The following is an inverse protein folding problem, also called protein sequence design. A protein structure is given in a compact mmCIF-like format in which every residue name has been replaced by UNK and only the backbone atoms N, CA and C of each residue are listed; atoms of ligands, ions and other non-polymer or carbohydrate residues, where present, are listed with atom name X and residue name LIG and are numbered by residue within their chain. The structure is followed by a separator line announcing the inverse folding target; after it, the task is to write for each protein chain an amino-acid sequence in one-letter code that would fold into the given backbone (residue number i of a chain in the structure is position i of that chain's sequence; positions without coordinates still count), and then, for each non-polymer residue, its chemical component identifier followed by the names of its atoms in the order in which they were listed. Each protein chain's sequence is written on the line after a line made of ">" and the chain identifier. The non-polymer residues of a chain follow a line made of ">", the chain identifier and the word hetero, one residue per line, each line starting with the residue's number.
data_IF_416778879618
#
_entry.id   IF_416778879618
#
_cell.length_a   1.000
_cell.length_b   1.000
_cell.length_c   1.000
_cell.angle_alpha   90.00
_cell.angle_beta   90.00
_cell.angle_gamma   90.00
#
_symmetry.space_group_name_H-M   'P 1'
#
loop_
_entity.id
_entity.type
_entity.pdbx_description
1 polymer ?
#
# COMPACT_ATOMS: atom_id res chain seq x y z
N UNK A 1 -28.49 44.67 30.88
CA UNK A 1 -27.41 44.46 30.40
C UNK A 1 -27.39 42.88 30.92
N UNK A 2 -27.41 42.25 29.28
CA UNK A 2 -27.91 40.77 29.89
C UNK A 2 -26.31 40.16 29.02
N UNK A 3 -26.50 39.14 30.07
CA UNK A 3 -24.91 38.48 29.47
C UNK A 3 -25.11 37.04 28.15
N UNK A 4 -24.37 37.05 27.34
CA UNK A 4 -24.59 36.67 26.42
C UNK A 4 -24.15 35.32 27.26
N UNK A 5 -25.36 34.06 26.73
CA UNK A 5 -25.30 32.36 27.30
C UNK A 5 -24.55 32.24 26.00
N UNK A 6 -23.23 31.39 26.70
CA UNK A 6 -22.09 31.13 25.94
C UNK A 6 -22.93 29.53 25.26
N UNK A 7 -22.68 29.32 23.89
CA UNK A 7 -23.18 28.49 23.00
C UNK A 7 -23.08 26.99 23.82
N UNK A 8 -24.28 26.40 24.17
CA UNK A 8 -24.04 25.13 24.32
C UNK A 8 -22.87 24.86 23.62
N UNK A 9 -21.93 23.53 24.47
CA UNK A 9 -20.99 22.58 23.80
C UNK A 9 -21.60 21.63 23.23
N UNK A 10 -21.96 21.81 21.58
CA UNK A 10 -22.21 20.66 20.95
C UNK A 10 -21.13 19.80 21.29
N UNK A 11 -21.16 18.82 21.56
CA UNK A 11 -20.08 17.37 21.78
C UNK A 11 -19.44 17.40 19.90
N UNK A 12 -18.65 18.29 19.82
CA UNK A 12 -18.10 18.01 18.42
C UNK A 12 -16.97 16.63 18.83
N UNK A 13 -17.33 15.57 18.44
CA UNK A 13 -16.29 14.47 18.75
C UNK A 13 -15.25 14.57 17.59
N UNK A 14 -14.32 14.49 18.13
CA UNK A 14 -13.04 15.01 18.24
C UNK A 14 -12.74 14.35 16.95
N UNK A 15 -12.39 15.21 15.53
CA UNK A 15 -12.20 14.82 14.02
C UNK A 15 -10.66 13.96 14.34
N UNK A 16 -10.18 13.54 15.20
CA UNK A 16 -9.26 12.65 14.85
C UNK A 16 -9.79 10.99 15.05
N UNK A 17 -10.95 10.80 15.97
CA UNK A 17 -11.22 9.59 16.30
C UNK A 17 -12.12 9.44 15.02
N UNK A 18 -12.71 10.05 14.32
CA UNK A 18 -13.61 10.06 13.23
C UNK A 18 -12.74 9.35 11.81
N UNK A 19 -11.71 10.01 11.84
CA UNK A 19 -10.45 9.82 10.57
C UNK A 19 -9.78 9.11 11.16
N UNK A 20 -9.47 8.19 12.45
CA UNK A 20 -9.18 6.86 13.05
C UNK A 20 -10.04 5.61 12.71
N UNK A 21 -11.45 5.88 13.05
CA UNK A 21 -12.47 4.77 13.20
C UNK A 21 -12.25 4.71 11.59
N UNK A 22 -12.63 5.39 10.56
CA UNK A 22 -12.52 5.26 9.31
C UNK A 22 -11.52 4.59 8.76
N UNK A 23 -10.20 5.07 8.96
CA UNK A 23 -8.95 4.75 8.59
C UNK A 23 -8.41 3.16 9.03
N UNK A 24 -9.21 2.55 10.30
CA UNK A 24 -8.80 1.58 10.51
C UNK A 24 -9.33 0.35 9.61
N UNK A 25 -11.20 0.93 9.94
CA UNK A 25 -12.29 -0.21 8.81
C UNK A 25 -11.36 -0.39 7.80
N UNK A 26 -11.18 0.71 6.85
CA UNK A 26 -10.63 0.82 5.58
C UNK A 26 -9.28 -0.07 5.51
N UNK A 27 -8.28 -0.13 6.77
CA UNK A 27 -7.01 -0.45 6.75
C UNK A 27 -7.61 -2.48 6.65
N UNK A 28 -8.68 -2.73 7.31
CA UNK A 28 -8.73 -3.85 7.66
C UNK A 28 -9.27 -4.52 6.91
N UNK A 29 -10.67 -3.71 6.16
CA UNK A 29 -10.86 -4.41 4.78
C UNK A 29 -9.63 -4.25 3.87
N UNK A 30 -8.90 -3.65 3.56
CA UNK A 30 -7.80 -3.60 2.55
C UNK A 30 -6.93 -5.04 3.18
N UNK A 31 -6.09 -5.25 4.03
CA UNK A 31 -6.04 -6.06 4.65
C UNK A 31 -6.17 -7.50 4.19
N UNK A 32 -7.47 -7.56 3.92
CA UNK A 32 -8.11 -8.98 4.09
C UNK A 32 -8.25 -9.01 2.13
N UNK A 33 -8.57 -8.08 1.52
CA UNK A 33 -8.35 -8.31 -0.06
C UNK A 33 -7.17 -7.95 -0.61
N UNK A 34 -6.07 -8.25 0.24
CA UNK A 34 -4.99 -7.08 -0.56
C UNK A 34 -4.53 -7.84 -1.76
N UNK A 35 -4.34 -6.90 -2.62
CA UNK A 35 -4.06 -6.92 -3.59
C UNK A 35 -2.29 -7.31 -4.10
N UNK A 36 -2.01 -7.29 -3.28
CA UNK A 36 -0.20 -7.56 -3.07
C UNK A 36 -0.23 -9.26 -2.76
N UNK A 37 -1.24 -9.98 -2.06
CA UNK A 37 -0.96 -10.93 -1.50
C UNK A 37 -2.24 -11.93 -1.77
N UNK A 38 -3.53 -11.19 -1.40
CA UNK A 38 -4.67 -12.13 -1.21
C UNK A 38 -4.87 -12.60 -2.32
N UNK A 39 -5.25 -11.64 -3.26
CA UNK A 39 -5.93 -11.49 -4.19
C UNK A 39 -4.78 -12.76 -5.49
N UNK A 40 -3.27 -12.43 -5.55
CA UNK A 40 -1.97 -13.16 -6.14
C UNK A 40 -2.18 -14.64 -5.80
N UNK A 41 -2.31 -14.98 -4.58
CA UNK A 41 -2.65 -15.85 -3.76
C UNK A 41 -4.01 -17.05 -4.71
N UNK A 42 -4.91 -16.27 -4.12
CA UNK A 42 -6.06 -16.75 -4.76
C UNK A 42 -6.37 -17.30 -5.85
N UNK A 43 -5.53 -16.45 -7.17
CA UNK A 43 -5.91 -16.39 -8.56
C UNK A 43 -4.56 -17.72 -8.75
N UNK A 44 -3.33 -17.92 -7.77
CA UNK A 44 -2.24 -18.81 -8.05
C UNK A 44 -3.19 -19.89 -8.00
N UNK A 45 -4.20 -20.10 -6.71
CA UNK A 45 -3.93 -21.95 -6.03
C UNK A 45 -5.32 -21.79 -6.78
N UNK A 46 -6.19 -21.40 -7.74
CA UNK A 46 -6.87 -21.59 -8.61
C UNK A 46 -6.51 -21.75 -9.87
N UNK A 47 -5.41 -21.72 -10.23
CA UNK A 47 -4.59 -22.35 -11.66
C UNK A 47 -4.68 -20.92 -12.66
N UNK A 48 -4.79 -19.42 -11.86
CA UNK A 48 -4.69 -18.58 -12.46
C UNK A 48 -3.51 -18.13 -12.57
N UNK A 49 -2.18 -18.77 -12.88
CA UNK A 49 -0.73 -17.84 -11.96
C UNK A 49 -0.54 -16.95 -13.25
N UNK A 50 -0.90 -16.70 -14.64
CA UNK A 50 -0.76 -15.82 -15.32
C UNK A 50 -1.09 -14.17 -15.26
N UNK A 51 -2.48 -14.68 -14.70
CA UNK A 51 -3.18 -13.31 -14.01
C UNK A 51 -2.69 -13.17 -12.85
N UNK A 52 -2.18 -14.28 -11.83
CA UNK A 52 -1.77 -13.64 -10.41
C UNK A 52 -0.68 -13.20 -10.74
N UNK A 53 0.75 -12.97 -11.47
CA UNK A 53 1.72 -12.33 -11.67
C UNK A 53 1.37 -11.15 -12.30
N UNK A 54 0.77 -10.70 -13.25
CA UNK A 54 0.30 -9.46 -13.83
C UNK A 54 -0.94 -8.56 -12.84
N UNK A 55 -1.20 -9.35 -11.94
CA UNK A 55 -2.50 -8.49 -10.84
C UNK A 55 -1.52 -7.04 -10.12
N UNK A 56 0.08 -7.35 -10.08
CA UNK A 56 0.75 -5.89 -9.30
C UNK A 56 1.31 -4.97 -10.69
N UNK A 57 1.58 -5.77 -11.63
CA UNK A 57 1.71 -4.41 -13.12
C UNK A 57 0.32 -3.93 -13.26
N UNK A 58 -0.89 -4.59 -12.93
CA UNK A 58 -1.93 -4.15 -13.59
C UNK A 58 -2.65 -2.98 -12.62
N UNK A 59 -2.35 -3.19 -11.37
CA UNK A 59 -2.34 -2.66 -10.10
C UNK A 59 -1.69 -0.97 -10.79
N UNK A 60 -0.33 -1.16 -10.28
CA UNK A 60 0.37 -0.18 -10.86
C UNK A 60 0.17 0.91 -11.68
N UNK A 61 0.30 0.50 -13.39
CA UNK A 61 -0.96 1.23 -14.70
C UNK A 61 -2.48 1.86 -14.05
N UNK A 62 -3.06 1.22 -13.13
CA UNK A 62 -4.18 1.65 -12.55
C UNK A 62 -3.79 2.91 -11.93
N UNK A 63 -2.72 3.04 -10.90
CA UNK A 63 -2.20 3.63 -9.90
C UNK A 63 -1.76 4.97 -10.82
N UNK A 64 -1.03 4.90 -11.34
CA UNK A 64 -0.19 5.98 -12.63
C UNK A 64 -1.36 6.72 -12.93
N UNK A 65 -2.62 5.96 -13.36
CA UNK A 65 -3.87 6.88 -13.76
C UNK A 65 -4.56 7.70 -13.07
N UNK A 66 -5.14 6.69 -11.84
CA UNK A 66 -5.98 7.34 -9.93
C UNK A 66 -4.69 8.61 -9.73
N UNK A 67 -3.13 8.92 -9.57
CA UNK A 67 -2.59 9.66 -9.62
C UNK A 67 -3.00 10.72 -10.40
N UNK A 68 -2.91 10.65 -11.45
CA UNK A 68 -3.04 12.01 -12.41
C UNK A 68 -4.47 12.26 -12.60
N UNK A 69 -5.56 11.45 -12.15
CA UNK A 69 -7.06 11.86 -12.18
C UNK A 69 -7.13 12.65 -10.77
N UNK A 70 -6.32 12.44 -9.61
CA UNK A 70 -6.68 12.99 -8.06
C UNK A 70 -6.62 14.42 -8.34
N UNK A 71 -5.61 15.40 -8.77
CA UNK A 71 -6.07 16.50 -8.87
C UNK A 71 -7.16 17.26 -9.11
N UNK A 72 -8.12 16.68 -10.69
CA UNK A 72 -9.06 17.23 -10.87
C UNK A 72 -10.46 16.47 -9.96
N UNK A 73 -10.09 15.31 -9.60
CA UNK A 73 -11.19 14.36 -8.82
C UNK A 73 -11.36 15.47 -7.12
N UNK A 74 -10.36 15.89 -6.88
CA UNK A 74 -10.13 16.86 -5.18
C UNK A 74 -10.34 18.54 -5.80
N UNK A 75 -10.25 19.03 -6.88
CA UNK A 75 -10.70 20.19 -7.54
C UNK A 75 -12.30 20.34 -7.29
N UNK A 76 -12.82 18.82 -8.01
CA UNK A 76 -14.17 18.80 -8.47
C UNK A 76 -15.02 18.43 -7.12
N UNK A 77 -14.46 17.48 -5.90
CA UNK A 77 -14.71 17.44 -4.70
C UNK A 77 -15.09 18.79 -4.11
N UNK A 78 -14.16 19.87 -4.48
CA UNK A 78 -13.78 20.88 -3.34
C UNK A 78 -13.58 20.72 -1.89
N UNK A 79 -15.30 21.76 -1.30
CA UNK A 79 -15.17 20.57 0.30
C UNK A 79 -15.47 19.69 0.43
N UNK A 80 -16.00 18.85 -0.39
CA UNK A 80 -16.92 18.00 -0.10
C UNK A 80 -15.70 16.49 -0.32
N UNK A 81 -14.62 16.66 0.23
CA UNK A 81 -13.80 15.42 0.30
C UNK A 81 -13.95 14.39 1.02
N UNK A 82 -14.22 14.27 1.64
CA UNK A 82 -14.93 13.16 2.33
C UNK A 82 -16.17 12.58 2.17
N UNK A 83 -16.57 12.48 0.85
CA UNK A 83 -17.95 12.03 -0.50
C UNK A 83 -16.75 11.14 -1.06
N UNK A 84 -15.76 12.22 -1.86
CA UNK A 84 -14.76 11.74 -2.24
C UNK A 84 -14.38 9.80 -2.21
N UNK A 85 -13.39 9.89 -0.55
CA UNK A 85 -13.33 9.00 -0.13
C UNK A 85 -14.22 7.90 -0.15
N UNK A 86 -15.34 8.72 0.37
CA UNK A 86 -16.56 7.28 0.23
C UNK A 86 -16.80 6.91 -0.84
N UNK A 87 -17.20 7.29 -1.97
CA UNK A 87 -17.05 6.82 -3.22
C UNK A 87 -16.40 5.90 -3.49
N UNK A 88 -14.45 6.32 -3.75
CA UNK A 88 -13.94 5.71 -3.69
C UNK A 88 -13.70 4.33 -2.73
N UNK A 89 -14.15 4.30 -1.49
CA UNK A 89 -14.59 3.36 -0.95
C UNK A 89 -15.32 2.30 -1.22
N UNK A 90 -16.52 2.56 -1.75
CA UNK A 90 -17.38 2.03 -2.21
C UNK A 90 -17.60 1.36 -3.74
N UNK A 91 -16.56 2.14 -4.52
CA UNK A 91 -15.94 1.58 -6.04
C UNK A 91 -15.16 0.47 -5.55
N UNK A 92 -14.42 0.71 -4.42
CA UNK A 92 -13.28 -0.63 -4.06
C UNK A 92 -13.80 -1.41 -3.72
N UNK A 93 -14.93 -1.61 -2.49
CA UNK A 93 -15.56 -2.42 -2.10
C UNK A 93 -16.38 -3.49 -3.31
N UNK A 94 -17.06 -2.92 -4.36
CA UNK A 94 -17.40 -2.99 -5.68
C UNK A 94 -16.59 -3.84 -6.58
N UNK A 95 -15.44 -3.74 -6.60
CA UNK A 95 -14.07 -4.00 -7.12
C UNK A 95 -14.04 -5.28 -6.61
N UNK A 96 -13.87 -5.61 -5.38
CA UNK A 96 -13.34 -6.96 -4.91
C UNK A 96 -14.89 -7.52 -4.56
N UNK A 97 -16.01 -7.33 -4.68
CA UNK A 97 -17.07 -7.97 -5.09
C UNK A 97 -16.83 -8.78 -6.84
N UNK A 98 -16.73 -7.88 -7.36
CA UNK A 98 -16.79 -8.70 -8.56
C UNK A 98 -15.71 -9.89 -8.85
N UNK A 99 -14.26 -9.59 -8.08
CA UNK A 99 -13.42 -10.87 -7.77
C UNK A 99 -14.16 -11.89 -6.85
N UNK A 100 -14.84 -11.62 -6.33
CA UNK A 100 -15.49 -12.83 -5.16
C UNK A 100 -16.74 -13.45 -5.75
N UNK A 101 -17.59 -13.01 -6.90
CA UNK A 101 -18.49 -14.10 -7.25
C UNK A 101 -18.14 -14.18 -8.90
N UNK A 102 -16.94 -13.66 -9.14
CA UNK A 102 -16.31 -14.66 -10.82
C UNK A 102 -16.47 -15.83 -10.75
N UNK A 103 -16.36 -16.63 -11.61
CA UNK A 103 -15.72 -17.80 -11.45
C UNK A 103 -14.46 -18.16 -11.85
N UNK A 104 -13.64 -18.81 -10.83
CA UNK A 104 -12.47 -18.87 -10.80
C UNK A 104 -11.72 -19.97 -11.74
N UNK A 105 -12.18 -19.63 -12.75
CA UNK A 105 -11.38 -20.48 -13.95
C UNK A 105 -11.38 -20.00 -15.56
N UNK A 106 -10.46 -20.24 -16.18
CA UNK A 106 -10.55 -20.19 -17.75
C UNK A 106 -10.23 -18.11 -17.83
N UNK A 107 -9.92 -18.20 -18.70
CA UNK A 107 -9.37 -16.86 -19.12
C UNK A 107 -10.27 -15.61 -19.19
N UNK A 108 -11.91 -15.83 -18.86
CA UNK A 108 -12.42 -14.57 -18.67
C UNK A 108 -12.05 -14.08 -17.00
N UNK A 109 -12.04 -14.94 -16.20
CA UNK A 109 -11.70 -15.02 -14.72
C UNK A 109 -10.48 -14.18 -14.73
N UNK A 110 -9.34 -14.69 -15.62
CA UNK A 110 -7.88 -13.81 -15.47
C UNK A 110 -8.29 -12.46 -15.87
N UNK A 111 -9.13 -12.52 -17.24
CA UNK A 111 -9.18 -11.00 -17.54
C UNK A 111 -9.85 -10.20 -16.22
N UNK A 112 -11.31 -10.85 -15.61
CA UNK A 112 -11.36 -9.73 -14.69
C UNK A 112 -10.49 -9.52 -13.33
N UNK A 113 -10.12 -10.10 -12.46
CA UNK A 113 -8.83 -9.91 -11.81
C UNK A 113 -8.03 -9.54 -12.15
N UNK A 114 -7.17 -9.09 -13.32
CA UNK A 114 -5.98 -8.14 -14.12
C UNK A 114 -6.92 -6.69 -14.25
N UNK A 115 -8.45 -6.29 -14.62
CA UNK A 115 -9.01 -5.47 -14.73
C UNK A 115 -9.48 -4.62 -13.57
N UNK A 116 -10.05 -5.48 -12.35
CA UNK A 116 -10.30 -5.34 -11.05
C UNK A 116 -9.09 -4.44 -10.66
N UNK A 117 -7.73 -5.57 -10.79
CA UNK A 117 -6.69 -5.05 -9.82
C UNK A 117 -6.34 -3.38 -10.60
N UNK A 118 -6.23 -3.55 -12.09
CA UNK A 118 -6.31 -1.97 -12.78
C UNK A 118 -7.04 -1.00 -12.20
N UNK A 119 -8.76 -0.97 -11.98
CA UNK A 119 -9.28 -0.41 -11.76
C UNK A 119 -9.03 -0.06 -9.98
N UNK A 120 -8.47 -1.14 -9.29
CA UNK A 120 -8.05 -1.14 -7.89
C UNK A 120 -6.93 0.19 -7.69
N UNK A 121 -6.08 -0.22 -8.61
CA UNK A 121 -4.59 1.25 -8.52
C UNK A 121 -5.32 2.39 -8.51
N UNK A 122 -6.38 2.25 -9.92
CA UNK A 122 -7.23 4.12 -9.65
C UNK A 122 -7.98 4.48 -8.70
N UNK A 123 -8.78 3.61 -7.96
CA UNK A 123 -9.23 4.11 -7.18
C UNK A 123 -8.58 4.72 -5.40
N UNK A 124 -7.66 3.52 -5.14
CA UNK A 124 -6.80 3.57 -4.61
C UNK A 124 -5.60 5.05 -4.02
N UNK A 125 -5.94 4.78 -5.58
CA UNK A 125 -4.59 6.21 -5.15
C UNK A 125 -5.05 7.53 -5.30
N UNK A 126 -6.21 7.55 -5.80
CA UNK A 126 -7.18 8.88 -5.68
C UNK A 126 -8.02 8.54 -4.10
N UNK A 127 -7.90 7.86 -3.44
CA UNK A 127 -8.34 7.23 -2.01
C UNK A 127 -7.40 7.96 -1.44
N UNK A 128 -6.14 7.56 -1.70
CA UNK A 128 -4.65 7.82 -0.76
C UNK A 128 -4.70 9.56 -0.76
N UNK A 129 -4.88 10.22 -2.09
CA UNK A 129 -4.43 11.68 -1.90
C UNK A 129 -5.68 12.27 -1.36
N UNK A 130 -6.83 11.98 -1.56
CA UNK A 130 -8.39 12.36 -0.34
C UNK A 130 -7.55 12.17 0.73
N UNK A 131 -7.39 11.43 1.14
CA UNK A 131 -7.48 10.81 2.53
C UNK A 131 -6.23 11.39 3.40
N UNK A 132 -5.12 12.02 2.33
CA UNK A 132 -4.16 12.66 3.02
C UNK A 132 -4.36 14.12 3.43
N UNK A 133 -5.14 14.86 1.92
CA UNK A 133 -5.57 16.15 2.44
C UNK A 133 -6.56 16.32 3.47
N UNK A 134 -7.77 15.40 3.64
CA UNK A 134 -8.06 15.43 4.84
C UNK A 134 -7.73 15.66 5.85
N UNK A 135 -6.45 14.74 6.42
CA UNK A 135 -5.65 14.66 7.85
C UNK A 135 -5.23 15.63 7.92
N UNK A 136 -4.82 16.36 6.52
CA UNK A 136 -3.81 17.69 6.36
C UNK A 136 -4.79 18.93 7.04
N UNK A 137 -5.72 18.71 6.15
CA UNK A 137 -6.68 19.93 6.78
C UNK A 137 -7.27 20.08 8.16
N UNK A 138 -7.29 19.06 8.78
CA UNK A 138 -8.35 18.65 9.92
C UNK A 138 -7.51 18.34 11.05
N UNK A 139 -6.29 18.19 10.84
CA UNK A 139 -5.12 17.67 11.98
C UNK A 139 -4.09 18.40 12.33
N UNK A 140 -3.15 18.67 13.43
CA UNK A 140 -1.80 19.31 13.28
C UNK A 140 -0.96 17.93 12.59
N UNK A 141 0.16 18.32 12.75
CA UNK A 141 1.53 17.82 11.90
C UNK A 141 1.85 16.20 13.25
N UNK A 142 1.55 16.62 14.20
CA UNK A 142 2.10 15.80 15.23
C UNK A 142 1.26 14.37 15.62
N UNK A 143 -0.52 15.00 15.41
CA UNK A 143 -1.28 14.30 15.36
C UNK A 143 -1.43 14.06 13.86
N UNK A 144 -0.86 14.09 13.01
CA UNK A 144 -0.88 13.18 11.34
C UNK A 144 0.10 11.70 11.47
N UNK A 145 1.10 12.28 12.14
CA UNK A 145 1.75 10.87 12.30
C UNK A 145 1.49 9.92 13.09
N UNK A 146 1.06 10.45 13.88
CA UNK A 146 0.68 9.48 15.36
C UNK A 146 -0.84 8.92 15.15
N UNK A 147 -2.11 9.50 14.00
CA UNK A 147 -3.15 8.75 13.60
C UNK A 147 -2.62 7.21 12.58
N UNK A 148 -1.87 7.98 11.78
CA UNK A 148 -1.44 7.26 10.39
C UNK A 148 -0.58 5.50 11.15
N UNK A 149 0.09 5.66 12.24
CA UNK A 149 0.79 4.50 13.08
C UNK A 149 -0.61 3.74 13.74
N UNK A 150 -1.62 4.58 14.40
CA UNK A 150 -2.76 3.93 15.25
C UNK A 150 -3.47 2.87 14.44
N UNK A 151 -4.20 4.14 13.14
CA UNK A 151 -4.76 3.50 12.37
C UNK A 151 -4.17 1.83 11.61
N UNK A 152 -3.00 1.73 11.59
CA UNK A 152 -2.38 0.59 10.44
C UNK A 152 -2.43 -0.33 12.00
N UNK A 153 -2.14 0.05 13.23
CA UNK A 153 -1.86 -0.94 13.96
C UNK A 153 -3.37 -1.69 14.04
N UNK A 154 -4.22 -0.49 14.80
CA UNK A 154 -5.40 -1.48 15.32
C UNK A 154 -6.06 -2.09 13.62
N UNK A 155 -5.91 -2.01 12.57
CA UNK A 155 -6.73 -2.00 11.88
C UNK A 155 -6.17 -3.25 11.01
N UNK A 156 -4.71 -3.67 11.35
CA UNK A 156 -4.38 -4.90 11.28
C UNK A 156 -4.55 -5.85 12.38
N UNK A 157 -4.83 -5.39 13.40
CA UNK A 157 -4.96 -6.15 14.42
C UNK A 157 -7.02 -6.96 14.31
N UNK A 158 -7.59 -5.64 13.76
CA UNK A 158 -8.91 -5.75 13.13
C UNK A 158 -9.09 -7.11 12.02
N UNK A 159 -7.77 -7.23 11.15
CA UNK A 159 -7.98 -8.18 9.78
C UNK A 159 -7.23 -9.56 10.76
N UNK A 160 -6.86 -9.59 11.54
CA UNK A 160 -6.18 -10.91 12.13
C UNK A 160 -7.62 -11.39 13.06
N UNK A 161 -8.10 -10.51 13.56
CA UNK A 161 -9.46 -11.49 14.64
C UNK A 161 -10.55 -12.16 13.51
N UNK A 162 -10.96 -10.93 12.38
CA UNK A 162 -11.53 -11.46 11.25
C UNK A 162 -11.26 -12.71 11.10
N UNK A 163 -9.56 -12.85 10.23
CA UNK A 163 -9.51 -13.80 9.79
C UNK A 163 -9.27 -15.19 10.79
N UNK A 164 -8.92 -14.97 11.66
CA UNK A 164 -9.25 -16.49 12.98
C UNK A 164 -10.29 -16.71 13.18
N UNK A 165 -11.39 -15.93 13.27
CA UNK A 165 -12.75 -15.82 13.84
C UNK A 165 -13.94 -15.65 13.28
N UNK A 166 -13.70 -15.18 12.34
CA UNK A 166 -14.95 -14.96 11.30
C UNK A 166 -14.84 -15.87 9.88
N UNK A 167 -13.67 -15.81 9.71
CA UNK A 167 -13.65 -16.36 8.19
C UNK A 167 -13.65 -17.80 8.15
N UNK A 168 -13.39 -18.40 9.50
CA UNK A 168 -13.40 -19.91 9.23
C UNK A 168 -14.82 -20.41 9.31
N UNK A 169 -15.93 -19.50 10.33
CA UNK A 169 -17.09 -19.74 10.45
C UNK A 169 -17.96 -19.15 8.28
N UNK A 170 -17.61 -18.54 8.13
CA UNK A 170 -18.10 -18.39 6.54
C UNK A 170 -17.83 -19.68 5.76
N UNK A 171 -16.61 -20.22 5.91
CA UNK A 171 -15.95 -21.44 5.59
C UNK A 171 -16.71 -22.77 5.32
N UNK A 172 -17.08 -22.93 6.64
CA UNK A 172 -17.64 -24.75 6.58
C UNK A 172 -16.43 -25.82 5.80
N UNK A 173 -15.25 -25.25 5.89
CA UNK A 173 -14.30 -26.55 6.08
C UNK A 173 -13.99 -26.41 4.06
N UNK A 174 -14.47 -25.79 3.60
CA UNK A 174 -14.19 -25.44 1.77
C UNK A 174 -13.65 -24.32 1.51
N UNK A 175 -12.11 -25.03 0.77
CA UNK A 175 -11.22 -23.87 0.33
C UNK A 175 -11.46 -22.41 -0.41
N UNK A 176 -12.84 -22.94 -1.44
CA UNK A 176 -13.09 -21.77 -2.06
C UNK A 176 -13.81 -20.85 -1.40
N UNK A 177 -14.87 -21.18 -0.44
CA UNK A 177 -15.70 -20.64 0.24
C UNK A 177 -15.12 -19.75 1.33
N UNK A 178 -13.77 -20.70 1.96
CA UNK A 178 -13.13 -19.54 2.81
C UNK A 178 -12.01 -17.90 2.04
N UNK A 179 -11.77 -19.06 0.71
CA UNK A 179 -10.92 -17.68 -0.08
C UNK A 179 -12.42 -16.46 -0.30
N UNK A 180 -13.51 -16.96 -0.68
CA UNK A 180 -14.40 -16.00 -0.91
C UNK A 180 -14.83 -15.22 0.42
N UNK A 181 -14.96 -15.87 1.82
CA UNK A 181 -15.26 -15.46 2.94
C UNK A 181 -14.36 -14.27 3.33
N UNK A 182 -13.14 -14.69 2.74
CA UNK A 182 -12.27 -13.14 3.02
C UNK A 182 -12.22 -11.81 2.51
N UNK A 183 -12.59 -12.46 0.54
CA UNK A 183 -12.95 -10.96 -0.09
C UNK A 183 -14.66 -10.53 -0.09
N UNK A 184 -14.91 -11.35 0.51
CA UNK A 184 -16.72 -10.34 1.60
C UNK A 184 -16.23 -10.17 2.31
N UNK A 185 -15.43 -10.21 3.01
CA UNK A 185 -15.20 -9.47 4.80
C UNK A 185 -14.27 -7.87 4.23
N UNK A 186 -13.19 -8.41 3.17
CA UNK A 186 -12.89 -7.10 2.87
C UNK A 186 -13.67 -6.27 2.03
N UNK A 187 -14.74 -6.32 1.02
CA UNK A 187 -15.61 -5.81 0.52
C UNK A 187 -16.50 -4.95 1.77
N UNK A 188 -17.08 -5.64 2.54
CA UNK A 188 -17.87 -5.31 3.77
C UNK A 188 -17.40 -4.28 4.56
N UNK A 189 -15.75 -4.33 5.00
CA UNK A 189 -14.67 -3.52 5.77
C UNK A 189 -14.94 -2.23 4.63
N UNK A 190 -14.54 -2.41 3.59
CA UNK A 190 -14.56 -1.06 2.60
C UNK A 190 -15.77 -0.57 2.54
N UNK A 191 -16.85 -1.32 2.56
CA UNK A 191 -18.30 -0.28 2.10
C UNK A 191 -18.28 0.33 3.51
N UNK A 192 -18.11 -0.59 4.80
CA UNK A 192 -18.12 0.06 5.96
C UNK A 192 -17.37 1.30 6.23
N UNK A 193 -16.07 1.22 5.52
CA UNK A 193 -14.86 2.62 5.73
C UNK A 193 -15.88 3.58 4.97
N UNK A 194 -16.09 3.60 3.49
CA UNK A 194 -17.03 4.07 3.04
C UNK A 194 -18.33 4.91 3.61
N UNK A 195 -19.09 4.36 4.54
CA UNK A 195 -20.06 5.07 5.36
C UNK A 195 -19.42 5.71 6.30
N UNK A 196 -18.40 4.92 7.13
CA UNK A 196 -17.36 6.13 8.07
C UNK A 196 -17.10 7.39 7.24
N UNK A 197 -16.63 7.35 6.21
CA UNK A 197 -16.39 8.68 5.75
C UNK A 197 -17.65 9.18 5.61
N UNK A 198 -18.42 9.25 5.44
CA UNK A 198 -19.73 10.28 5.08
C UNK A 198 -20.01 11.18 6.52
N UNK A 199 -19.48 10.65 7.78
CA UNK A 199 -19.35 11.16 8.75
C UNK A 199 -18.07 12.53 9.57
N UNK A 200 -16.70 12.40 8.30
CA UNK A 200 -16.14 13.31 8.73
C UNK A 200 -16.61 14.64 8.11
N UNK A 201 -17.44 14.73 7.47
CA UNK A 201 -17.80 16.26 7.36
C UNK A 201 -16.72 17.07 6.29
N UNK A 202 -17.14 18.03 6.13
CA UNK A 202 -16.56 19.41 5.24
C UNK A 202 -15.30 19.47 5.18
N UNK A 203 -14.35 19.98 4.43
CA UNK A 203 -13.42 20.82 4.73
C UNK A 203 -13.04 22.32 4.55
N UNK A 204 -12.84 23.33 4.87
CA UNK A 204 -12.23 24.22 5.14
C UNK A 204 -12.16 24.17 3.66
N UNK A 205 -12.61 25.49 2.84
CA UNK A 205 -12.02 25.93 1.68
C UNK A 205 -10.55 26.29 1.50
N UNK A 206 -9.62 25.78 1.47
CA UNK A 206 -8.11 26.20 0.67
C UNK A 206 -8.27 26.70 -0.06
N UNK A 207 -7.74 28.28 -0.48
CA UNK A 207 -7.79 29.06 -1.77
C UNK A 207 -7.20 27.81 -2.69
N UNK A 208 -7.75 28.06 -4.08
CA UNK A 208 -7.16 27.17 -5.15
C UNK A 208 -5.90 27.55 -5.28
N UNK A 209 -4.90 26.58 -5.25
CA UNK A 209 -3.73 26.50 -5.59
C UNK A 209 -3.74 26.62 -7.11
N UNK A 210 -3.43 27.53 -7.98
CA UNK A 210 -3.40 27.37 -9.44
C UNK A 210 -2.98 26.14 -10.54
N UNK A 211 -4.21 25.71 -10.46
CA UNK A 211 -4.66 24.35 -11.84
C UNK A 211 -3.84 24.08 -12.57
N UNK A 212 -2.36 23.47 -11.92
CA UNK A 212 -1.59 22.64 -12.44
C UNK A 212 -1.85 21.95 -13.83
N UNK A 213 -1.57 21.60 -15.20
CA UNK A 213 -2.20 20.49 -15.76
C UNK A 213 -1.00 19.20 -15.55
N UNK A 214 -1.49 18.43 -15.76
CA UNK A 214 -0.76 16.99 -16.26
C UNK A 214 0.36 17.02 -16.49
N UNK A 215 0.84 17.79 -18.03
CA UNK A 215 1.98 17.96 -18.15
C UNK A 215 2.61 19.06 -17.82
N UNK A 216 2.49 20.28 -16.85
CA UNK A 216 3.14 21.17 -16.32
C UNK A 216 4.01 20.06 -14.90
N UNK A 217 3.04 19.56 -14.23
CA UNK A 217 3.59 18.66 -12.98
C UNK A 217 5.06 17.57 -13.84
N UNK A 218 4.45 17.08 -15.00
CA UNK A 218 5.62 16.34 -15.04
C UNK A 218 7.04 17.08 -15.91
N UNK A 219 6.53 18.49 -16.58
CA UNK A 219 8.08 19.16 -16.79
C UNK A 219 8.06 20.29 -15.57
N UNK A 220 7.85 20.09 -14.50
CA UNK A 220 8.59 20.63 -13.22
C UNK A 220 9.24 19.18 -12.51
N UNK A 221 8.52 18.14 -12.89
CA UNK A 221 9.13 17.04 -11.73
C UNK A 221 10.22 16.74 -12.55
N UNK A 222 10.67 17.13 -14.14
CA UNK A 222 11.37 16.75 -14.64
C UNK A 222 13.23 17.98 -14.39
N UNK A 223 12.45 19.19 -14.79
CA UNK A 223 13.46 20.04 -14.24
C UNK A 223 13.57 20.63 -12.91
N UNK A 224 13.02 20.01 -11.92
CA UNK A 224 13.75 19.70 -10.91
C UNK A 224 14.80 18.19 -10.29
N UNK A 225 14.28 17.11 -11.30
CA UNK A 225 15.42 16.26 -11.27
C UNK A 225 16.91 16.35 -11.95
N UNK A 226 16.60 17.23 -12.95
CA UNK A 226 17.58 17.98 -13.38
C UNK A 226 18.26 19.09 -12.62
N UNK A 227 18.26 19.93 -12.23
CA UNK A 227 18.44 20.57 -11.43
C UNK A 227 18.84 20.33 -10.02
N UNK A 228 18.44 19.87 -9.40
CA UNK A 228 18.38 19.36 -7.43
C UNK A 228 18.91 17.74 -7.38
N UNK A 229 20.02 17.91 -7.03
CA UNK A 229 20.39 16.49 -6.97
C UNK A 229 20.08 15.51 -6.18
N UNK A 230 19.62 16.29 -4.78
CA UNK A 230 18.80 15.63 -3.95
C UNK A 230 17.30 14.61 -4.54
N UNK A 231 16.87 15.49 -5.47
CA UNK A 231 15.95 15.12 -5.63
C UNK A 231 15.98 13.76 -6.85
N UNK A 232 17.44 13.73 -7.62
CA UNK A 232 17.31 12.94 -8.62
C UNK A 232 18.01 11.54 -7.70
N UNK A 233 18.31 12.07 -6.89
CA UNK A 233 18.91 10.88 -6.07
C UNK A 233 17.88 9.94 -5.40
N UNK A 234 16.60 10.95 -4.90
CA UNK A 234 15.26 10.40 -4.19
C UNK A 234 14.38 9.43 -4.97
N UNK A 235 14.44 9.97 -6.63
CA UNK A 235 13.87 9.51 -7.72
C UNK A 235 14.62 8.24 -7.42
N UNK A 236 15.77 7.86 -8.32
CA UNK A 236 16.39 6.89 -8.22
C UNK A 236 16.73 5.66 -7.01
N UNK A 237 16.57 6.38 -5.86
CA UNK A 237 16.76 5.28 -4.86
C UNK A 237 15.29 4.59 -4.38
N UNK A 238 14.17 5.36 -4.90
CA UNK A 238 13.01 5.34 -4.93
C UNK A 238 12.77 3.88 -6.34
N UNK A 239 13.00 3.68 -7.38
CA UNK A 239 12.79 3.36 -8.19
C UNK A 239 13.95 1.86 -8.07
N UNK A 240 14.97 2.06 -7.39
CA UNK A 240 15.77 0.94 -6.95
C UNK A 240 14.80 -0.15 -6.12
N UNK A 241 13.86 0.59 -4.88
CA UNK A 241 13.13 0.67 -4.14
C UNK A 241 11.28 -0.81 -4.42
N UNK A 242 11.70 -0.64 -5.87
CA UNK A 242 10.16 -0.96 -6.53
C UNK A 242 10.31 -3.01 -6.44
N UNK A 243 11.00 -3.38 -6.74
CA UNK A 243 11.10 -5.15 -6.48
C UNK A 243 11.19 -5.48 -4.88
N UNK A 244 11.13 -4.66 -3.92
CA UNK A 244 10.94 -4.91 -2.54
C UNK A 244 9.21 -5.08 -2.09
N UNK A 245 8.80 -3.76 -3.09
CA UNK A 245 7.13 -4.42 -3.13
C UNK A 245 6.85 -5.44 -3.97
N UNK A 246 7.03 -5.71 -4.90
CA UNK A 246 7.36 -6.86 -5.91
C UNK A 246 7.60 -8.14 -5.35
N UNK A 247 8.36 -8.47 -4.29
CA UNK A 247 8.60 -9.27 -3.47
C UNK A 247 7.63 -10.54 -3.03
N UNK A 248 6.41 -9.58 -2.37
CA UNK A 248 5.48 -9.98 -1.49
C UNK A 248 4.92 -10.70 -2.32
N UNK A 249 4.34 -10.15 -4.25
CA UNK A 249 3.71 -10.91 -4.65
C UNK A 249 4.32 -12.29 -5.25
N UNK A 250 5.33 -12.06 -5.01
CA UNK A 250 6.11 -13.52 -5.88
C UNK A 250 6.47 -14.88 -4.52
N UNK A 251 6.28 -14.15 -3.41
CA UNK A 251 6.24 -15.10 -2.12
C UNK A 251 5.06 -15.48 -2.51
N UNK A 252 3.86 -15.01 -2.37
CA UNK A 252 2.60 -15.51 -2.02
C UNK A 252 2.19 -16.70 -3.25
N UNK A 253 2.85 -16.37 -4.63
CA UNK A 253 2.54 -17.16 -5.83
C UNK A 253 3.25 -18.38 -5.17
N UNK A 254 4.40 -18.40 -4.65
CA UNK A 254 5.01 -19.38 -4.74
C UNK A 254 4.79 -20.42 -3.40
N UNK A 255 4.24 -19.20 -2.06
CA UNK A 255 3.48 -20.31 -0.90
C UNK A 255 2.17 -21.03 -1.75
N UNK A 256 1.24 -20.39 -2.85
CA UNK A 256 -0.18 -20.87 -3.35
C UNK A 256 0.12 -22.30 -4.17
N UNK A 257 1.61 -22.46 -4.75
CA UNK A 257 2.16 -23.17 -5.24
C UNK A 257 2.29 -24.49 -4.28
N UNK A 258 2.81 -24.05 -3.08
CA UNK A 258 3.49 -25.44 -2.44
C UNK A 258 2.38 -25.45 -1.46
N UNK A 259 0.70 -25.14 -1.67
CA UNK A 259 -0.15 -25.46 -0.74
C UNK A 259 -0.17 -24.79 0.89
N UNK A 260 0.99 -23.59 0.82
CA UNK A 260 0.65 -23.13 2.32
C UNK A 260 -0.52 -22.32 2.30
N UNK A 261 -1.32 -22.11 3.59
CA UNK A 261 -2.33 -21.44 3.98
C UNK A 261 -2.33 -19.86 4.17
N UNK A 262 -3.53 -19.37 3.21
CA UNK A 262 -3.48 -17.99 3.04
C UNK A 262 -3.60 -17.00 4.65
N UNK A 263 -4.51 -17.42 5.32
CA UNK A 263 -4.65 -17.41 6.52
C UNK A 263 -3.26 -16.91 7.55
N UNK A 264 -2.54 -17.57 7.20
CA UNK A 264 -0.53 -17.71 7.77
C UNK A 264 -0.09 -16.37 7.12
N UNK A 265 -0.23 -16.24 5.93
CA UNK A 265 -0.15 -14.91 4.58
C UNK A 265 -0.91 -13.66 5.51
N UNK A 266 -2.05 -13.48 5.72
CA UNK A 266 -2.82 -12.63 6.49
C UNK A 266 -2.40 -12.17 7.75
N UNK A 267 -2.65 -13.25 8.49
CA UNK A 267 -1.90 -12.83 10.19
C UNK A 267 -0.55 -12.07 10.17
N UNK A 268 0.82 -13.06 9.58
CA UNK A 268 2.29 -12.47 8.86
C UNK A 268 1.90 -11.21 8.80
N UNK A 269 1.18 -11.04 7.54
CA UNK A 269 1.53 -9.45 7.24
C UNK A 269 0.61 -8.28 8.50
N UNK A 270 -0.55 -8.93 9.05
CA UNK A 270 -0.81 -8.24 9.85
C UNK A 270 0.42 -7.68 11.32
N UNK A 271 0.87 -8.73 11.43
CA UNK A 271 1.99 -8.58 12.69
C UNK A 271 3.14 -7.89 12.10
N UNK A 272 3.93 -8.16 10.93
CA UNK A 272 4.52 -7.77 10.19
C UNK A 272 4.47 -5.99 10.46
N UNK A 273 3.48 -5.29 9.68
CA UNK A 273 2.97 -4.12 10.07
C UNK A 273 3.18 -3.57 11.43
N UNK A 274 2.48 -4.43 12.56
CA UNK A 274 2.26 -3.97 14.03
C UNK A 274 3.76 -3.91 14.39
N UNK A 275 4.93 -4.88 14.23
CA UNK A 275 6.07 -4.52 14.92
C UNK A 275 7.12 -3.82 14.19
N UNK A 276 6.82 -3.96 12.68
CA UNK A 276 7.46 -2.76 11.87
C UNK A 276 7.40 -1.48 12.24
N UNK A 277 6.35 -0.74 12.82
CA UNK A 277 6.24 0.36 13.24
C UNK A 277 6.61 1.04 14.40
N UNK A 278 7.19 0.16 15.47
CA UNK A 278 7.67 0.79 16.34
C UNK A 278 9.58 0.63 16.42
N UNK A 279 10.02 -0.56 15.13
CA UNK A 279 11.36 -0.63 15.10
C UNK A 279 11.79 0.20 14.30
N UNK A 280 10.85 0.80 13.35
CA UNK A 280 11.13 1.51 12.16
C UNK A 280 11.46 3.27 12.61
N UNK A 281 10.40 3.00 13.55
CA UNK A 281 10.38 4.97 14.76
C UNK A 281 11.69 4.54 15.41
N UNK A 282 12.15 3.71 15.99
CA UNK A 282 13.50 3.52 16.73
C UNK A 282 14.73 3.84 15.80
N UNK A 283 14.67 3.27 14.75
CA UNK A 283 15.76 3.35 13.54
C UNK A 283 15.41 4.35 13.28
N UNK A 284 14.65 4.85 12.99
CA UNK A 284 14.38 6.64 12.23
C UNK A 284 15.24 7.78 13.00
N UNK A 285 15.04 8.07 14.86
CA UNK A 285 15.13 8.40 15.36
C UNK A 285 16.90 8.54 15.38
N UNK A 286 17.45 7.29 15.41
CA UNK A 286 18.74 6.88 15.42
C UNK A 286 19.46 7.09 14.15
N UNK A 287 19.44 6.71 13.27
CA UNK A 287 19.77 6.33 12.35
C UNK A 287 19.13 7.36 10.52
N UNK A 288 18.12 8.50 10.74
CA UNK A 288 17.63 8.91 10.18
C UNK A 288 16.85 8.26 8.94
N UNK A 289 16.61 8.78 7.61
CA UNK A 289 15.89 8.32 6.62
C UNK A 289 17.24 7.76 6.44
N UNK A 290 18.91 7.27 5.81
CA UNK A 290 19.78 6.61 5.55
C UNK A 290 19.20 5.27 6.31
N UNK A 291 19.11 5.30 7.70
CA UNK A 291 19.24 4.20 8.16
C UNK A 291 18.04 3.21 7.97
N UNK A 292 17.07 3.84 7.71
CA UNK A 292 15.55 2.98 7.40
C UNK A 292 15.40 2.16 6.34
N UNK A 293 16.28 3.18 5.43
CA UNK A 293 16.62 2.91 4.18
C UNK A 293 17.13 1.39 3.80
N UNK A 294 18.37 1.47 4.29
CA UNK A 294 19.58 0.52 4.25
C UNK A 294 19.17 -0.61 4.78
N UNK A 295 18.51 -0.16 6.07
CA UNK A 295 17.54 -1.49 6.92
C UNK A 295 16.64 -2.20 6.46
N UNK A 296 16.06 -1.13 5.46
CA UNK A 296 14.64 -1.86 4.89
C UNK A 296 15.19 -2.73 3.55
N UNK A 297 16.58 -2.65 2.77
CA UNK A 297 16.83 -3.38 2.08
C UNK A 297 17.43 -4.67 2.21
N UNK A 298 18.24 -4.42 3.32
CA UNK A 298 18.60 -5.38 3.80
C UNK A 298 17.63 -7.03 4.80
N UNK A 299 16.75 -6.14 5.26
CA UNK A 299 15.78 -7.23 5.53
C UNK A 299 15.18 -7.63 4.37
N UNK A 300 14.81 -6.62 3.01
CA UNK A 300 14.81 -7.48 1.83
C UNK A 300 15.33 -8.39 1.53
N UNK A 301 16.43 -8.15 1.64
CA UNK A 301 17.79 -8.93 0.96
C UNK A 301 17.58 -10.29 1.69
N UNK A 302 17.35 -9.99 2.66
CA UNK A 302 17.42 -11.35 3.89
C UNK A 302 16.05 -12.26 4.15
N UNK A 303 14.93 -11.71 3.30
CA UNK A 303 13.80 -12.31 3.19
C UNK A 303 13.53 -12.95 1.96
N UNK A 304 14.57 -12.72 0.88
CA UNK A 304 14.73 -13.20 -0.70
C UNK A 304 15.66 -14.60 -0.14
N UNK A 305 16.86 -14.13 0.10
CA UNK A 305 17.58 -15.40 0.73
C UNK A 305 17.40 -16.19 1.47
N UNK A 306 16.57 -16.02 2.76
CA UNK A 306 15.63 -16.91 3.36
C UNK A 306 15.34 -18.02 2.08
N UNK A 307 14.00 -16.87 1.84
CA UNK A 307 13.68 -17.40 0.13
C UNK A 307 14.07 -19.21 -0.77
N UNK A 308 15.28 -18.33 -0.60
CA UNK A 308 16.37 -19.10 -1.36
C UNK A 308 16.77 -20.83 -1.01
N UNK A 309 16.82 -20.60 0.11
CA UNK A 309 17.37 -21.57 1.62
C UNK A 309 16.52 -22.13 1.35
N UNK A 310 15.13 -21.69 1.98
CA UNK A 310 14.03 -22.98 2.57
C UNK A 310 13.89 -23.65 1.39
N UNK A 311 13.65 -23.06 -0.25
CA UNK A 311 13.42 -23.85 -1.20
C UNK A 311 14.47 -24.83 -1.76
N UNK A 312 15.90 -24.30 -1.74
CA UNK A 312 16.61 -25.70 -2.01
C UNK A 312 16.99 -26.67 -1.22
N UNK A 313 16.34 -26.63 0.06
CA UNK A 313 16.08 -27.17 1.10
C UNK A 313 14.94 -28.09 1.32
N UNK A 314 13.75 -27.80 0.30
CA UNK A 314 12.34 -28.46 0.45
C UNK A 314 11.95 -27.73 1.42
N UNK A 315 12.44 -26.88 2.33
CA UNK A 315 11.36 -26.16 3.82
C UNK A 315 10.34 -25.37 3.36
N UNK A 316 9.96 -24.92 2.11
CA UNK A 316 9.06 -24.15 1.74
C UNK A 316 7.43 -24.39 2.49
N UNK A 317 7.46 -25.76 2.72
CA UNK A 317 5.95 -26.08 3.14
C UNK A 317 6.07 -26.31 4.66
N UNK A 318 6.78 -25.18 5.41
CA UNK A 318 6.78 -25.55 6.80
C UNK A 318 6.22 -24.01 6.93
N UNK A 319 5.31 -23.55 7.77
CA UNK A 319 4.42 -22.37 8.45
C UNK A 319 5.99 -21.62 8.68
N UNK A 320 6.66 -21.86 9.18
CA UNK A 320 7.60 -20.67 9.88
C UNK A 320 8.69 -20.76 8.81
N UNK A 321 9.12 -20.83 7.86
CA UNK A 321 9.65 -20.69 6.09
C UNK A 321 9.03 -19.82 5.70
N UNK A 322 7.91 -19.75 4.95
CA UNK A 322 6.94 -18.86 4.86
C UNK A 322 6.68 -17.40 5.18
N UNK A 323 5.86 -18.06 6.57
CA UNK A 323 5.73 -16.76 7.45
C UNK A 323 7.04 -15.94 7.87
N UNK A 324 8.10 -16.22 8.09
CA UNK A 324 9.11 -15.71 8.50
C UNK A 324 9.96 -15.17 7.02
N UNK A 325 9.93 -15.34 5.91
CA UNK A 325 10.28 -14.76 4.96
C UNK A 325 8.84 -13.61 4.53
N UNK A 326 7.46 -13.38 4.69
CA UNK A 326 6.64 -12.68 4.41
C UNK A 326 7.08 -11.66 5.87
N UNK A 327 6.58 -12.11 7.10
CA UNK A 327 7.27 -10.89 8.27
C UNK A 327 8.54 -10.00 7.67
N UNK A 328 9.10 -10.85 7.20
CA UNK A 328 10.39 -9.90 7.15
C UNK A 328 10.39 -8.71 5.83
N UNK A 329 9.74 -9.52 4.48
CA UNK A 329 9.51 -8.66 3.61
C UNK A 329 8.34 -7.45 4.07
N UNK A 330 7.25 -7.41 4.63
CA UNK A 330 6.01 -6.67 5.14
C UNK A 330 7.05 -5.56 5.99
N UNK A 331 7.90 -5.75 7.06
CA UNK A 331 8.51 -4.66 7.68
C UNK A 331 9.41 -4.01 6.79
N UNK A 332 10.15 -4.55 5.70
CA UNK A 332 10.79 -3.94 4.88
C UNK A 332 10.02 -2.85 4.51
N UNK A 333 8.89 -3.26 3.71
CA UNK A 333 8.10 -2.66 2.69
C UNK A 333 7.39 -1.47 3.47
N UNK A 334 7.19 -1.60 4.86
CA UNK A 334 6.83 -0.17 5.51
C UNK A 334 7.56 0.40 6.09
N UNK A 335 8.94 0.27 5.83
CA UNK A 335 10.15 1.32 6.02
C UNK A 335 10.14 2.49 4.37
N UNK A 336 10.18 1.72 3.71
CA UNK A 336 10.49 2.33 2.27
C UNK A 336 9.40 3.15 2.04
N UNK A 337 7.93 3.10 2.28
CA UNK A 337 6.90 4.56 2.64
C UNK A 337 7.36 5.68 3.77
N UNK A 338 7.28 5.24 4.49
CA UNK A 338 7.64 6.49 5.49
C UNK A 338 9.00 6.69 5.50
N UNK A 339 9.90 6.44 5.07
CA UNK A 339 10.94 7.05 4.90
C UNK A 339 11.34 7.86 3.42
N UNK A 340 10.49 7.61 2.43
CA UNK A 340 10.29 8.35 1.65
C UNK A 340 9.31 9.40 1.62
N UNK A 341 8.46 9.38 2.14
CA UNK A 341 7.42 10.51 2.78
C UNK A 341 8.61 11.75 4.07
N UNK A 342 9.22 11.13 4.34
CA UNK A 342 10.16 11.65 5.76
C UNK A 342 11.41 12.34 4.69
N UNK A 343 11.90 11.91 3.58
CA UNK A 343 13.32 12.56 2.64
C UNK A 343 11.98 13.78 2.36
N UNK A 344 11.11 13.42 1.40
CA UNK A 344 10.96 14.66 0.53
C UNK A 344 10.40 15.63 1.51
N UNK A 345 9.64 15.64 2.15
CA UNK A 345 9.22 16.40 3.54
C UNK A 345 9.93 17.51 4.21
N UNK A 346 11.32 17.11 4.38
CA UNK A 346 12.18 18.01 4.35
C UNK A 346 12.66 18.45 3.85
N UNK A 347 13.56 17.87 2.33
CA UNK A 347 13.71 18.59 1.12
C UNK A 347 12.95 19.47 0.31
N UNK A 348 11.69 19.09 0.20
CA UNK A 348 11.00 19.95 -0.73
C UNK A 348 10.31 21.15 -0.24
N UNK A 349 10.15 21.98 -0.91
CA UNK A 349 9.30 23.29 -0.89
C UNK A 349 7.79 22.95 -0.91
N UNK A 350 6.67 23.11 0.13
CA UNK A 350 6.02 22.84 0.66
C UNK A 350 4.84 22.95 -0.88
N UNK A 351 4.67 23.97 -1.24
CA UNK A 351 4.19 24.24 -2.50
C UNK A 351 4.22 23.35 -3.37
N UNK A 352 5.65 22.38 -3.86
CA UNK A 352 5.82 21.60 -4.49
C UNK A 352 6.22 20.21 -4.21
N UNK A 353 5.24 20.01 -3.08
CA UNK A 353 6.07 18.41 -2.81
C UNK A 353 4.93 16.91 -3.29
N UNK A 354 3.50 17.77 -3.06
CA UNK A 354 2.63 16.99 -3.82
C UNK A 354 2.59 16.80 -5.42
N UNK A 355 3.19 17.63 -5.98
CA UNK A 355 3.32 17.19 -6.95
C UNK A 355 5.06 16.29 -7.31
N UNK A 356 6.04 16.47 -6.56
CA UNK A 356 7.23 15.51 -6.86
C UNK A 356 7.00 14.42 -6.32
N UNK A 357 6.60 14.18 -5.18
CA UNK A 357 5.78 12.74 -4.71
C UNK A 357 4.97 12.41 -5.87
N UNK A 358 3.56 13.12 -6.74
CA UNK A 358 3.53 11.81 -8.00
C UNK A 358 4.26 12.26 -8.36
N UNK A 359 5.45 12.42 -9.37
CA UNK A 359 5.68 12.68 -10.15
C UNK A 359 7.04 11.14 -9.92
N UNK A 360 7.37 11.12 -8.46
CA UNK A 360 7.92 9.76 -8.42
C UNK A 360 7.12 8.60 -8.09
N UNK A 361 6.28 9.02 -7.72
CA UNK A 361 5.39 7.58 -7.37
C UNK A 361 4.84 6.97 -8.90
N UNK A 362 4.48 8.13 -10.11
CA UNK A 362 4.42 7.26 -11.32
C UNK A 362 5.93 6.49 -11.71
N UNK A 363 6.93 7.12 -11.73
CA UNK A 363 7.85 6.87 -11.87
C UNK A 363 8.22 5.14 -11.82
N UNK A 364 7.95 4.88 -10.40
CA UNK A 364 8.50 3.98 -9.38
C UNK A 364 6.88 2.79 -9.93
N UNK A 365 5.77 3.22 -10.16
CA UNK A 365 4.93 2.42 -11.09
C UNK A 365 5.03 2.19 -12.18
N UNK A 366 5.81 2.99 -13.28
CA UNK A 366 6.02 2.53 -14.43
C UNK A 366 6.93 1.58 -14.59
N UNK A 367 8.08 1.25 -13.67
CA UNK A 367 9.09 0.49 -13.23
C UNK A 367 8.96 -0.58 -12.96
N UNK A 368 8.01 -0.87 -12.09
CA UNK A 368 7.50 -1.90 -11.07
C UNK A 368 6.21 -2.39 -12.16
N UNK A 369 5.78 -2.04 -13.07
CA UNK A 369 5.03 -2.24 -14.33
C UNK A 369 6.16 -3.57 -15.14
N UNK A 370 6.69 -2.53 -15.76
CA UNK A 370 7.66 -3.66 -16.63
C UNK A 370 8.57 -4.07 -15.80
N UNK A 371 9.40 -3.97 -14.50
CA UNK A 371 9.89 -5.26 -14.00
C UNK A 371 8.69 -6.33 -13.61
N UNK A 372 7.38 -5.79 -12.83
CA UNK A 372 6.69 -7.02 -12.56
C UNK A 372 6.23 -7.98 -13.95
N UNK A 373 6.04 -7.39 -14.90
CA UNK A 373 5.82 -8.02 -16.21
C UNK A 373 6.83 -8.84 -16.76
N UNK A 374 8.03 -8.52 -16.60
CA UNK A 374 9.27 -9.05 -17.02
C UNK A 374 9.39 -10.45 -15.87
N UNK A 375 9.68 -10.11 -14.57
CA UNK A 375 9.48 -11.19 -13.33
C UNK A 375 8.65 -11.87 -13.90
N UNK A 376 6.58 -11.73 -14.00
CA UNK A 376 6.04 -12.56 -13.89
C UNK A 376 5.85 -13.60 -15.38
N UNK A 377 6.68 -13.20 -16.38
CA UNK A 377 7.09 -13.86 -18.01
C UNK A 377 8.10 -15.08 -17.60
N UNK A 378 9.11 -14.85 -16.53
CA UNK A 378 9.98 -15.54 -16.25
C UNK A 378 9.31 -16.79 -15.34
N UNK A 379 8.78 -16.02 -14.20
CA UNK A 379 7.92 -17.01 -13.23
C UNK A 379 7.05 -18.44 -14.00
N UNK A 380 6.49 -17.73 -14.85
CA UNK A 380 5.77 -18.66 -15.69
C UNK A 380 6.30 -19.45 -16.59
N UNK A 381 7.58 -19.39 -17.32
CA UNK A 381 8.68 -20.02 -18.27
C UNK A 381 9.71 -20.95 -18.00
N UNK A 382 9.66 -20.41 -16.26
CA UNK A 382 10.61 -21.38 -15.60
C UNK A 382 11.08 -21.76 -14.69
N UNK A 383 10.60 -21.16 -13.38
CA UNK A 383 10.25 -20.98 -11.54
C UNK A 383 9.89 -20.16 -11.19
N UNK A 384 9.36 -19.96 -10.18
CA UNK A 384 8.81 -18.84 -9.04
C UNK A 384 9.94 -18.34 -8.54
N UNK A 385 10.82 -19.08 -8.57
CA UNK A 385 12.69 -18.77 -7.57
C UNK A 385 13.38 -17.53 -8.32
N UNK A 386 13.38 -17.53 -10.12
CA UNK A 386 14.15 -16.88 -10.24
C UNK A 386 13.49 -15.24 -9.99
N UNK A 387 12.57 -14.80 -10.39
CA UNK A 387 12.04 -13.56 -9.77
C UNK A 387 12.85 -13.08 -8.35
N UNK A 388 12.38 -14.05 -7.75
CA UNK A 388 13.02 -14.14 -5.80
C UNK A 388 14.83 -14.18 -6.18
N UNK A 389 15.41 -14.25 -6.75
CA UNK A 389 16.72 -14.15 -7.04
C UNK A 389 16.66 -12.69 -8.00
N UNK A 390 16.24 -12.52 -8.91
CA UNK A 390 16.34 -10.56 -8.87
C UNK A 390 15.96 -9.85 -7.83
N UNK A 391 14.77 -10.31 -7.34
CA UNK A 391 14.68 -9.32 -5.49
C UNK A 391 15.88 -8.74 -4.81
N UNK A 392 16.58 -10.45 -4.82
CA UNK A 392 17.47 -10.31 -3.54
C UNK A 392 18.43 -9.37 -4.51
N UNK A 393 19.39 -9.49 -5.53
CA UNK A 393 20.25 -8.41 -5.95
C UNK A 393 20.02 -7.18 -6.02
N UNK A 394 18.70 -6.78 -6.48
CA UNK A 394 18.19 -5.67 -6.56
C UNK A 394 17.94 -5.10 -5.21
N UNK A 395 17.66 -5.71 -4.05
CA UNK A 395 17.75 -5.40 -2.96
C UNK A 395 19.34 -5.04 -2.55
N UNK A 396 20.19 -5.66 -2.63
CA UNK A 396 21.74 -5.37 -2.45
C UNK A 396 22.11 -3.83 -2.85
N UNK A 397 21.53 -4.14 -4.36
CA UNK A 397 22.07 -2.95 -4.94
C UNK A 397 21.46 -1.60 -4.14
N UNK A 398 19.77 -1.79 -4.11
CA UNK A 398 19.10 -0.63 -3.31
C UNK A 398 20.08 0.14 -1.98
N UNK A 399 20.62 -1.30 -1.20
CA UNK A 399 21.23 -1.11 0.37
C UNK A 399 21.84 -0.06 -0.04
N UNK A 400 23.72 -0.57 -1.12
CA UNK A 400 24.49 0.45 -1.66
C UNK A 400 24.03 1.76 -1.85
N UNK A 401 23.12 1.68 -3.07
CA UNK A 401 22.69 3.09 -2.87
C UNK A 401 21.96 3.87 -2.39
N UNK A 402 21.20 3.28 -1.35
CA UNK A 402 20.70 4.07 0.02
C UNK A 402 22.05 4.83 1.44
N UNK A 403 23.09 3.95 0.90
CA UNK A 403 24.28 5.06 1.81
C UNK A 403 24.30 6.33 1.28
N UNK A 404 24.13 6.59 0.05
CA UNK A 404 24.14 8.06 -0.14
C UNK A 404 22.68 8.60 0.32
N UNK A 405 22.08 8.64 0.74
CA UNK A 405 20.76 9.06 1.67
C UNK A 405 20.99 9.99 2.40
N UNK A 406 20.32 10.97 3.11
CA UNK A 406 20.57 11.76 4.31
C UNK A 406 20.60 11.54 5.30
N UNK A 407 21.52 11.33 6.36
CA UNK A 407 21.66 10.68 7.56
C UNK A 407 21.01 11.71 8.45
N UNK A 408 20.22 12.87 8.71
CA UNK A 408 19.69 13.72 9.38
C UNK A 408 18.79 14.83 8.19
N UNK A 409 17.54 14.95 8.68
CA UNK A 409 16.84 15.95 7.87
C UNK A 409 17.35 17.05 9.09
N UNK A 410 18.42 18.00 8.42
CA UNK A 410 18.78 19.39 8.97
C UNK A 410 18.12 20.04 8.83
N UNK A 411 16.86 20.38 9.90
CA UNK A 411 16.17 21.87 9.78
C UNK A 411 17.25 22.50 10.15
N UNK A 412 17.05 23.28 8.68
CA UNK A 412 17.54 24.31 8.16
C UNK A 412 16.88 25.57 8.96
#
# INVERSE_FOLDING_TARGET
>A
MGVPLAPAFSAQTNPFWRLLSQGTIHTAGMQLSNGAVVLPFIAAHHGLTWAAAMLFPAYSIGSIAGHSLSPAALQRAGQMRHLLLAVSAAISAALIVCDAVVPWTGVFAAAVFVLVSAGGGVVVAVSRVAYLDLISSKLSEFRRGELLLVKGAIGSVLAVVLTLFVVPMLGHGDTMAYHRGLLWLGAAGLAASGLAALFLGPVRAVSASTRMSFRETYRLGFAVARSEPWFRRYVITSLLFAPVALGTTFYALRTAHQGGGLHVLVIVTSIGLVLGSPLWSRVHRRFGVRGMLVGSALVSALAAALCIVAESCGLWQHIWAYGSVFLLATVATGAVVAAGISWISVLAAEQHRGTLIGFCSTLVAVVSTVLGGALGGIAQKHTTIWPVVVVLILSVIAAVVSLGAPRRAHAA
#
